data_IF_941337969496
#
_entry.id   IF_941337969496
#
_cell.length_a   1.000
_cell.length_b   1.000
_cell.length_c   1.000
_cell.angle_alpha   90.00
_cell.angle_beta   90.00
_cell.angle_gamma   90.00
#
_symmetry.space_group_name_H-M   'P 1'
#
loop_
_entity.id
_entity.type
_entity.pdbx_description
1 polymer ?
#
# COMPACT_ATOMS: atom_id res chain seq x y z
N UNK A 1 -57.00 -22.31 23.17
CA UNK A 1 -57.23 -21.78 21.70
C UNK A 1 -55.92 -21.03 21.92
N UNK A 2 -55.24 -20.54 20.23
CA UNK A 2 -54.99 -21.47 19.52
C UNK A 2 -53.64 -21.30 19.00
N UNK A 3 -53.12 -22.40 18.34
CA UNK A 3 -51.97 -22.81 16.88
C UNK A 3 -51.22 -21.37 16.89
N UNK A 4 -49.89 -22.19 15.99
CA UNK A 4 -49.59 -22.94 15.14
C UNK A 4 -47.60 -22.66 15.20
N UNK A 5 -47.43 -23.75 14.86
CA UNK A 5 -46.92 -24.09 13.42
C UNK A 5 -45.77 -25.21 13.66
N UNK A 6 -45.99 -26.47 13.32
CA UNK A 6 -45.43 -27.52 12.83
C UNK A 6 -44.44 -27.54 11.60
N UNK A 7 -43.14 -27.47 11.90
CA UNK A 7 -42.82 -28.05 10.72
C UNK A 7 -41.70 -29.33 11.24
N UNK A 8 -42.48 -30.72 10.65
CA UNK A 8 -41.43 -32.00 10.71
C UNK A 8 -40.50 -31.89 9.59
N UNK A 9 -39.15 -32.64 9.84
CA UNK A 9 -38.87 -33.42 8.89
C UNK A 9 -38.41 -34.17 8.90
N UNK A 10 -38.34 -35.42 8.71
CA UNK A 10 -38.33 -36.58 8.68
C UNK A 10 -36.59 -37.19 8.70
N UNK A 11 -35.99 -38.14 9.67
CA UNK A 11 -35.22 -38.48 9.81
C UNK A 11 -35.24 -39.76 10.64
N UNK A 12 -35.68 -41.23 9.58
CA UNK A 12 -35.81 -42.40 9.82
C UNK A 12 -34.97 -43.20 10.69
N UNK A 13 -35.48 -44.07 11.94
CA UNK A 13 -34.63 -44.31 12.68
C UNK A 13 -33.72 -45.72 12.12
N UNK A 14 -32.72 -45.79 13.01
CA UNK A 14 -31.85 -47.39 13.26
C UNK A 14 -31.38 -48.16 11.94
N UNK A 15 -30.20 -47.75 11.38
CA UNK A 15 -29.37 -48.75 11.75
C UNK A 15 -28.14 -49.03 11.96
N UNK A 16 -28.19 -49.03 13.28
CA UNK A 16 -26.77 -49.41 13.44
C UNK A 16 -26.43 -51.08 12.61
N UNK A 17 -24.97 -50.77 12.02
CA UNK A 17 -24.40 -51.26 11.36
C UNK A 17 -23.29 -51.18 11.31
N UNK A 18 -22.54 -51.57 12.49
CA UNK A 18 -20.87 -52.62 12.25
C UNK A 18 -20.13 -51.90 10.95
N UNK A 19 -19.78 -50.30 10.32
CA UNK A 19 -19.08 -49.96 9.73
C UNK A 19 -17.06 -50.52 10.34
N UNK A 20 -17.55 -51.30 11.45
CA UNK A 20 -16.24 -51.91 11.89
C UNK A 20 -15.89 -53.20 11.35
N UNK A 21 -16.50 -53.91 10.67
CA UNK A 21 -16.50 -55.41 10.22
C UNK A 21 -16.14 -55.46 8.53
N UNK A 22 -15.92 -54.09 8.06
CA UNK A 22 -15.21 -54.35 6.66
C UNK A 22 -13.36 -53.69 6.18
N UNK A 23 -12.97 -53.65 7.42
CA UNK A 23 -11.55 -53.31 7.86
C UNK A 23 -11.05 -54.95 7.77
N UNK A 24 -11.57 -55.76 7.59
CA UNK A 24 -10.81 -57.48 7.77
C UNK A 24 -11.30 -58.53 6.50
N UNK A 25 -12.02 -57.58 5.23
CA UNK A 25 -12.11 -58.43 4.38
C UNK A 25 -11.02 -57.32 2.93
N UNK A 26 -10.07 -58.29 2.56
CA UNK A 26 -9.55 -57.57 1.49
C UNK A 26 -8.30 -56.69 2.04
N UNK A 27 -7.19 -56.70 2.72
CA UNK A 27 -6.00 -56.02 2.29
C UNK A 27 -4.97 -57.09 3.42
N UNK A 28 -4.07 -57.92 3.03
CA UNK A 28 -2.44 -57.88 3.10
C UNK A 28 -1.91 -56.51 3.39
N UNK A 29 -2.35 -55.51 4.37
CA UNK A 29 -1.54 -54.80 4.20
C UNK A 29 -0.42 -55.31 5.63
N UNK A 30 0.81 -55.51 4.55
CA UNK A 30 2.31 -55.60 5.23
C UNK A 30 2.44 -54.69 6.57
N UNK A 31 2.96 -55.24 7.61
CA UNK A 31 3.13 -54.67 8.19
C UNK A 31 4.14 -53.31 8.33
N UNK A 32 4.65 -53.24 7.21
CA UNK A 32 5.36 -51.99 6.53
C UNK A 32 4.68 -51.27 6.11
N UNK A 33 3.35 -50.92 5.59
CA UNK A 33 2.42 -50.84 4.77
C UNK A 33 1.67 -49.81 6.19
N UNK A 34 1.21 -50.40 7.28
CA UNK A 34 0.89 -49.72 8.44
C UNK A 34 1.93 -49.05 9.20
N UNK A 35 3.04 -49.35 9.41
CA UNK A 35 4.26 -48.55 9.50
C UNK A 35 4.08 -46.94 8.59
N UNK A 36 4.09 -46.86 7.49
CA UNK A 36 4.27 -46.41 6.47
C UNK A 36 3.36 -45.30 6.62
N UNK A 37 1.77 -46.01 7.17
CA UNK A 37 0.58 -44.49 7.09
C UNK A 37 0.68 -43.53 8.67
N UNK A 38 1.15 -44.48 9.72
CA UNK A 38 1.88 -44.13 11.04
C UNK A 38 2.24 -43.02 11.09
N UNK A 39 3.34 -42.87 10.24
CA UNK A 39 4.40 -41.98 9.78
C UNK A 39 3.81 -40.94 8.99
N UNK A 40 2.79 -41.16 8.11
CA UNK A 40 2.53 -40.08 7.36
C UNK A 40 1.46 -39.68 8.07
N UNK A 41 0.37 -39.60 9.14
CA UNK A 41 0.14 -39.35 9.51
C UNK A 41 0.72 -38.19 10.80
N UNK A 42 1.33 -38.96 11.40
CA UNK A 42 2.68 -38.09 12.73
C UNK A 42 2.81 -36.76 11.83
N UNK A 43 3.62 -37.77 10.77
CA UNK A 43 4.01 -35.77 9.80
C UNK A 43 2.77 -34.87 9.45
N UNK A 44 1.68 -35.46 9.36
CA UNK A 44 0.86 -34.72 9.11
C UNK A 44 0.24 -33.58 10.16
N UNK A 45 0.54 -34.51 11.53
CA UNK A 45 0.03 -33.63 12.97
C UNK A 45 1.05 -32.73 12.82
N UNK A 46 2.12 -32.76 13.00
CA UNK A 46 3.03 -31.78 13.35
C UNK A 46 3.00 -30.81 12.41
N UNK A 47 3.05 -31.51 10.99
CA UNK A 47 2.90 -30.14 9.98
C UNK A 47 1.93 -29.36 10.44
N UNK A 48 0.32 -29.67 10.88
CA UNK A 48 -0.59 -28.57 11.45
C UNK A 48 -0.47 -27.96 12.73
N UNK A 49 0.30 -28.81 13.80
CA UNK A 49 0.29 -27.83 15.02
C UNK A 49 1.75 -27.00 14.43
N UNK A 50 2.45 -26.96 13.61
CA UNK A 50 3.68 -25.97 13.12
C UNK A 50 2.94 -24.89 12.59
N UNK A 51 2.18 -24.77 11.71
CA UNK A 51 0.91 -24.45 11.16
C UNK A 51 0.63 -22.96 12.41
N UNK A 52 -0.24 -23.91 13.38
CA UNK A 52 -0.95 -23.35 14.32
C UNK A 52 -0.01 -22.27 15.28
N UNK A 53 1.36 -22.77 15.60
CA UNK A 53 2.13 -21.65 16.26
C UNK A 53 2.43 -20.43 15.26
N UNK A 54 2.21 -21.38 14.19
CA UNK A 54 3.68 -19.78 13.20
C UNK A 54 1.86 -18.75 12.46
N UNK A 55 0.66 -19.47 13.18
CA UNK A 55 -0.59 -18.59 13.06
C UNK A 55 -0.96 -17.66 14.23
N UNK A 56 -0.66 -18.36 15.45
CA UNK A 56 -0.96 -17.37 16.62
C UNK A 56 0.46 -16.76 16.93
N UNK A 57 1.62 -17.03 17.00
CA UNK A 57 2.56 -15.94 16.84
C UNK A 57 2.58 -15.25 15.41
N UNK A 58 2.13 -14.72 14.51
CA UNK A 58 1.73 -14.14 13.45
C UNK A 58 0.61 -13.71 14.05
N UNK A 59 -0.80 -14.05 14.73
CA UNK A 59 -1.76 -13.20 15.25
C UNK A 59 -1.52 -12.33 16.67
N UNK A 60 -0.66 -12.92 17.79
CA UNK A 60 0.49 -12.43 18.50
C UNK A 60 1.11 -10.93 17.97
N UNK A 61 2.06 -11.02 16.76
CA UNK A 61 2.76 -10.06 16.14
C UNK A 61 1.86 -9.27 15.74
N UNK A 62 0.39 -9.27 15.37
CA UNK A 62 -0.18 -7.63 14.78
C UNK A 62 -1.11 -7.16 16.06
N UNK A 63 -1.60 -7.62 17.07
CA UNK A 63 -1.81 -7.49 18.26
C UNK A 63 -1.13 -5.96 19.15
N UNK A 64 0.03 -6.13 18.95
CA UNK A 64 1.23 -5.04 19.82
C UNK A 64 1.36 -4.02 18.67
N UNK A 65 0.70 -3.18 17.51
CA UNK A 65 0.65 -2.74 16.99
C UNK A 65 0.43 -1.43 16.80
N UNK A 66 -0.86 -1.21 17.87
CA UNK A 66 -1.50 -0.57 18.00
C UNK A 66 -1.39 0.86 18.64
N UNK A 67 -0.27 1.54 18.52
CA UNK A 67 -0.62 3.21 18.95
C UNK A 67 0.43 3.57 18.80
N UNK A 68 -0.01 4.66 17.33
CA UNK A 68 0.82 5.13 16.62
C UNK A 68 0.88 6.52 17.71
N UNK A 69 2.35 6.89 18.09
CA UNK A 69 2.21 7.88 19.24
C UNK A 69 2.63 9.24 18.47
N UNK A 70 1.56 9.89 17.96
CA UNK A 70 2.38 11.28 17.22
C UNK A 70 2.38 12.24 18.27
N UNK A 71 3.58 12.62 17.82
CA UNK A 71 4.64 13.74 18.57
C UNK A 71 4.58 15.20 18.15
N UNK A 72 4.92 15.87 19.72
CA UNK A 72 4.45 17.33 19.25
C UNK A 72 5.84 17.69 18.55
N UNK A 73 4.64 18.55 17.74
CA UNK A 73 5.84 19.78 16.51
C UNK A 73 6.89 20.68 17.37
N UNK A 74 7.49 20.69 17.28
CA UNK A 74 8.56 22.32 17.93
C UNK A 74 7.58 23.62 16.81
N UNK A 75 7.53 24.77 17.35
CA UNK A 75 7.55 25.56 16.20
C UNK A 75 7.89 25.36 14.79
N UNK A 76 9.42 25.58 14.97
CA UNK A 76 10.64 25.10 14.01
C UNK A 76 9.60 24.34 12.70
N UNK A 77 9.81 23.35 13.17
CA UNK A 77 9.48 21.82 12.58
C UNK A 77 7.89 22.43 12.06
N UNK A 78 6.57 22.78 12.74
CA UNK A 78 5.75 23.34 11.82
C UNK A 78 5.54 24.44 11.11
N UNK A 79 6.56 25.49 10.93
CA UNK A 79 6.60 26.32 10.32
C UNK A 79 7.55 25.76 8.75
N UNK A 80 8.26 24.77 8.81
CA UNK A 80 8.85 23.71 8.03
C UNK A 80 7.72 23.04 7.40
N UNK A 81 6.70 22.04 7.79
CA UNK A 81 5.74 21.99 6.99
C UNK A 81 4.91 22.79 6.53
N UNK A 82 4.77 23.48 7.14
CA UNK A 82 3.57 24.41 6.83
C UNK A 82 4.20 25.45 5.05
N UNK A 83 5.23 25.48 5.40
CA UNK A 83 6.02 25.90 4.20
C UNK A 83 6.46 24.71 2.91
N UNK A 84 6.75 23.42 3.18
CA UNK A 84 6.93 22.60 2.54
C UNK A 84 5.39 22.12 1.82
N UNK A 85 4.40 22.41 2.58
CA UNK A 85 2.81 21.69 2.55
C UNK A 85 2.57 22.89 1.55
N UNK A 86 2.72 24.03 1.47
CA UNK A 86 2.30 25.43 1.28
C UNK A 86 3.11 25.10 -0.87
N UNK A 87 4.23 24.94 -0.34
CA UNK A 87 4.89 25.09 -1.73
C UNK A 87 4.16 23.46 -2.20
N UNK A 88 4.71 22.29 -1.47
CA UNK A 88 3.70 21.39 -2.59
C UNK A 88 2.21 21.08 -3.29
N UNK A 89 1.51 22.22 -2.65
CA UNK A 89 0.13 22.32 -3.24
C UNK A 89 0.32 23.45 -4.42
N UNK A 90 1.21 24.56 -4.08
CA UNK A 90 1.17 25.36 -5.44
C UNK A 90 1.70 24.95 -6.62
N UNK A 91 3.23 23.87 -6.56
CA UNK A 91 3.55 23.41 -7.16
C UNK A 91 2.41 21.82 -8.15
N UNK A 92 1.88 21.25 -7.56
CA UNK A 92 0.36 20.12 -7.89
C UNK A 92 -0.55 21.07 -8.53
N UNK A 93 -0.74 22.49 -8.30
CA UNK A 93 -1.70 23.59 -9.15
C UNK A 93 -0.96 23.80 -10.27
N UNK A 94 0.03 24.06 -10.43
CA UNK A 94 0.87 24.13 -11.72
C UNK A 94 0.97 23.47 -12.53
N UNK A 95 1.09 22.19 -12.15
CA UNK A 95 1.30 20.61 -12.71
C UNK A 95 0.16 20.44 -13.53
N UNK A 96 -1.13 20.96 -12.79
CA UNK A 96 -2.86 20.54 -12.95
C UNK A 96 -2.87 21.99 -14.48
N UNK A 97 -1.93 22.77 -14.29
CA UNK A 97 -2.69 23.74 -15.11
C UNK A 97 -1.75 23.30 -16.52
N UNK A 98 -0.66 23.31 -16.44
CA UNK A 98 0.41 22.70 -17.11
C UNK A 98 -0.12 21.42 -18.23
N UNK A 99 -0.57 20.67 -17.19
CA UNK A 99 -1.05 19.38 -17.83
C UNK A 99 -2.69 19.14 -18.69
N UNK A 100 -3.60 20.34 -18.28
CA UNK A 100 -5.32 20.84 -18.76
C UNK A 100 -4.34 21.62 -20.17
N UNK A 101 -3.41 22.39 -20.17
CA UNK A 101 -2.52 22.81 -21.28
C UNK A 101 -2.30 21.62 -22.21
N UNK A 102 -1.67 21.20 -22.06
CA UNK A 102 -1.21 20.06 -22.84
C UNK A 102 -2.66 19.03 -23.38
N UNK A 103 -3.45 18.96 -22.64
CA UNK A 103 -4.42 18.15 -23.16
C UNK A 103 -5.84 18.93 -24.37
N UNK A 104 -5.83 20.13 -23.99
CA UNK A 104 -6.67 21.49 -24.65
C UNK A 104 -5.88 21.60 -26.04
N UNK A 105 -4.60 21.11 -26.63
CA UNK A 105 -4.23 21.07 -27.59
C UNK A 105 -3.94 19.64 -28.02
N UNK A 106 -4.32 18.62 -27.70
CA UNK A 106 -3.94 17.23 -28.19
C UNK A 106 -2.42 17.08 -28.23
N UNK A 107 -1.95 18.12 -27.77
CA UNK A 107 -0.35 17.80 -27.90
C UNK A 107 -0.31 17.43 -26.28
N UNK A 108 -0.62 16.36 -26.04
CA UNK A 108 0.10 15.32 -24.94
C UNK A 108 1.44 15.85 -24.85
N UNK A 109 2.50 16.76 -24.23
CA UNK A 109 3.71 17.00 -24.88
C UNK A 109 4.96 15.64 -24.00
N UNK A 110 5.51 15.89 -24.73
CA UNK A 110 6.82 14.81 -24.51
C UNK A 110 6.81 14.63 -23.25
N UNK A 111 6.59 15.84 -22.02
CA UNK A 111 6.39 15.52 -20.60
C UNK A 111 5.84 14.90 -20.28
N UNK A 112 4.52 14.71 -20.99
CA UNK A 112 3.32 14.06 -20.31
C UNK A 112 3.54 12.68 -20.57
N UNK A 113 3.95 12.63 -21.75
CA UNK A 113 4.70 10.69 -22.36
C UNK A 113 5.89 10.40 -21.33
N UNK A 114 6.38 11.45 -21.00
CA UNK A 114 7.71 11.21 -20.12
C UNK A 114 7.27 10.37 -19.09
N UNK A 115 6.78 10.87 -18.21
CA UNK A 115 6.15 10.58 -16.95
C UNK A 115 4.68 9.88 -17.12
N UNK A 116 3.53 9.66 -17.85
CA UNK A 116 2.70 9.08 -17.25
C UNK A 116 2.44 7.99 -18.53
N UNK A 117 3.66 8.66 -19.73
CA UNK A 117 3.45 7.23 -20.91
C UNK A 117 2.06 8.06 -22.06
N UNK A 118 1.32 6.87 -22.53
CA UNK A 118 0.33 7.32 -23.63
C UNK A 118 -1.24 6.53 -23.61
N UNK A 119 -0.80 6.71 -21.83
CA UNK A 119 -2.28 6.25 -21.14
C UNK A 119 -3.19 7.13 -21.28
N UNK A 120 -4.11 7.54 -22.33
CA UNK A 120 -5.29 8.29 -22.39
C UNK A 120 -5.99 8.38 -21.60
N UNK A 121 -6.83 6.87 -21.14
CA UNK A 121 -7.72 6.86 -19.95
C UNK A 121 -7.41 7.58 -18.87
N UNK A 122 -6.15 7.47 -18.49
CA UNK A 122 -6.01 8.13 -17.32
C UNK A 122 -5.55 9.33 -17.16
N UNK A 123 -6.12 10.05 -17.81
CA UNK A 123 -6.03 11.66 -18.01
C UNK A 123 -6.52 12.21 -17.11
N UNK A 124 -7.88 11.81 -16.80
CA UNK A 124 -9.55 12.80 -16.50
C UNK A 124 -8.61 12.59 -14.70
N UNK A 125 -8.05 11.36 -14.65
CA UNK A 125 -7.41 10.66 -13.20
C UNK A 125 -6.04 11.81 -12.96
N UNK A 126 -5.13 11.63 -13.85
CA UNK A 126 -4.00 12.26 -13.23
C UNK A 126 -4.53 13.84 -13.01
N UNK A 127 -5.39 14.36 -13.77
CA UNK A 127 -5.44 15.84 -13.95
C UNK A 127 -6.64 16.08 -12.47
N UNK A 128 -7.38 14.77 -11.76
CA UNK A 128 -8.21 14.64 -10.67
C UNK A 128 -7.29 14.71 -9.62
N UNK A 129 -6.29 13.94 -9.87
CA UNK A 129 -5.11 13.47 -8.17
C UNK A 129 -4.76 15.65 -8.09
N UNK A 130 -3.84 15.73 -9.81
CA UNK A 130 -3.43 17.02 -9.17
C UNK A 130 -4.36 17.99 -8.26
N UNK A 131 -5.26 18.42 -8.73
CA UNK A 131 -6.65 19.06 -8.32
C UNK A 131 -7.06 18.66 -6.57
N UNK A 132 -7.01 17.16 -6.36
CA UNK A 132 -7.01 16.76 -5.01
C UNK A 132 -6.04 17.28 -4.41
N UNK A 133 -4.24 17.14 -4.58
CA UNK A 133 -3.23 17.08 -3.90
C UNK A 133 -3.19 18.87 -3.90
N UNK A 134 -3.64 19.76 -4.84
CA UNK A 134 -3.75 21.05 -4.37
C UNK A 134 -4.49 21.22 -2.84
N UNK A 135 -5.87 20.32 -2.99
CA UNK A 135 -6.62 20.49 -1.78
C UNK A 135 -6.00 19.60 -0.02
N UNK A 136 -5.22 19.13 -0.51
CA UNK A 136 -4.94 18.37 0.86
C UNK A 136 -4.68 19.35 1.97
N UNK A 137 -5.64 18.97 3.64
CA UNK A 137 -5.23 19.83 4.55
C UNK A 137 -4.39 19.56 5.16
N UNK A 138 -4.04 20.65 6.19
CA UNK A 138 -2.68 21.11 6.91
C UNK A 138 -2.91 19.77 8.03
N UNK A 139 -4.01 19.59 8.54
CA UNK A 139 -4.58 18.91 9.64
C UNK A 139 -3.91 17.12 9.00
N UNK A 140 -3.73 16.96 7.82
CA UNK A 140 -3.40 15.02 7.43
C UNK A 140 -2.11 15.12 7.92
N UNK A 141 -0.75 16.28 8.10
CA UNK A 141 0.46 16.10 8.32
C UNK A 141 0.77 15.43 9.59
N UNK A 142 1.45 14.84 9.86
CA UNK A 142 2.01 14.42 11.33
C UNK A 142 3.19 13.91 11.43
N UNK A 143 3.75 14.44 12.59
CA UNK A 143 5.36 14.02 12.80
C UNK A 143 5.31 12.43 13.73
N UNK A 144 5.92 11.60 13.42
CA UNK A 144 5.67 10.34 13.88
C UNK A 144 7.29 10.25 14.83
N UNK A 145 7.14 9.77 16.19
CA UNK A 145 8.48 9.52 16.94
C UNK A 145 9.03 8.34 16.11
N UNK A 146 10.27 8.19 15.69
CA UNK A 146 10.99 6.61 15.31
C UNK A 146 10.94 6.16 16.29
N UNK A 147 10.85 6.49 17.24
CA UNK A 147 11.27 5.42 18.65
C UNK A 147 10.42 4.25 18.99
N UNK A 148 9.35 4.13 18.00
CA UNK A 148 8.41 3.13 18.46
C UNK A 148 7.39 2.16 17.25
N UNK A 149 8.58 2.64 15.80
CA UNK A 149 8.18 1.03 14.87
C UNK A 149 9.68 0.89 13.99
N UNK A 150 10.09 0.38 14.66
CA UNK A 150 11.78 -0.21 14.27
C UNK A 150 11.06 -1.44 12.92
N UNK A 151 9.91 -2.04 13.22
CA UNK A 151 10.06 -2.56 11.55
C UNK A 151 9.29 -2.05 10.69
N UNK A 152 9.10 -0.49 10.63
CA UNK A 152 9.12 0.11 9.30
C UNK A 152 10.89 0.92 9.36
N UNK A 153 11.45 1.03 9.88
CA UNK A 153 12.70 1.30 10.61
C UNK A 153 13.53 0.05 10.26
N UNK A 154 13.52 -1.30 9.70
CA UNK A 154 14.71 -2.28 10.27
C UNK A 154 14.64 -2.60 8.83
N UNK A 155 15.85 -2.77 8.20
CA UNK A 155 16.18 -3.34 6.50
C UNK A 155 16.75 -2.05 5.73
N UNK A 156 17.88 -2.69 4.90
CA UNK A 156 18.07 -1.53 3.81
C UNK A 156 17.51 -0.41 3.63
N UNK A 157 16.45 -0.54 3.34
CA UNK A 157 15.53 0.75 3.25
C UNK A 157 15.23 1.78 4.29
N UNK A 158 15.14 1.46 5.62
CA UNK A 158 14.92 2.17 6.82
C UNK A 158 15.92 3.68 6.80
N UNK A 159 17.16 3.53 6.26
CA UNK A 159 17.98 5.00 6.01
C UNK A 159 17.56 5.88 5.44
N UNK A 160 16.63 5.93 4.65
CA UNK A 160 16.06 6.54 3.35
C UNK A 160 14.68 6.55 3.32
N UNK A 161 14.10 6.43 4.20
CA UNK A 161 12.19 6.85 4.18
C UNK A 161 12.70 8.25 5.27
N UNK A 162 11.78 9.06 4.69
CA UNK A 162 11.57 10.96 5.30
C UNK A 162 10.63 10.82 5.36
N UNK A 163 9.46 10.65 4.73
CA UNK A 163 7.87 10.11 5.29
C UNK A 163 7.18 8.75 4.98
N UNK A 164 5.82 8.55 5.27
CA UNK A 164 4.96 7.73 4.51
C UNK A 164 3.51 8.15 4.53
N UNK A 165 2.95 7.60 3.86
CA UNK A 165 1.12 7.37 3.96
C UNK A 165 0.58 6.36 4.38
N UNK A 166 -0.08 7.02 5.52
CA UNK A 166 -0.98 5.58 5.97
C UNK A 166 -2.12 6.22 5.61
N UNK A 167 -3.01 5.14 5.10
CA UNK A 167 -4.81 4.75 4.84
C UNK A 167 -5.38 3.93 5.54
N UNK A 168 -5.24 3.75 6.83
CA UNK A 168 -5.75 2.33 7.40
C UNK A 168 -7.09 2.88 8.05
N UNK A 169 -8.56 2.55 7.84
CA UNK A 169 -9.49 3.13 7.94
C UNK A 169 -9.91 3.65 9.95
N UNK A 170 -8.76 3.88 10.66
CA UNK A 170 -8.99 4.35 11.64
C UNK A 170 -7.59 5.86 11.81
N UNK A 171 -6.62 5.59 10.63
CA UNK A 171 -5.49 6.46 10.86
C UNK A 171 -5.42 6.97 9.55
N UNK A 172 -5.80 8.26 8.87
CA UNK A 172 -5.18 8.53 7.21
C UNK A 172 -4.42 10.00 7.70
N UNK A 173 -3.15 9.73 7.26
CA UNK A 173 -2.11 10.59 7.67
C UNK A 173 -0.95 10.50 6.57
N UNK A 174 -0.24 11.66 6.86
CA UNK A 174 1.04 11.77 6.15
C UNK A 174 1.73 11.66 6.90
N UNK A 175 3.12 10.61 7.98
CA UNK A 175 3.78 10.60 8.78
C UNK A 175 5.49 11.18 8.35
N UNK A 176 5.60 12.24 8.58
CA UNK A 176 7.07 12.81 8.56
C UNK A 176 8.09 11.84 9.77
N UNK A 177 9.10 11.58 9.19
CA UNK A 177 10.24 11.10 10.09
C UNK A 177 11.11 12.42 10.39
N UNK A 178 11.60 11.94 11.68
CA UNK A 178 13.24 13.17 12.33
C UNK A 178 13.85 13.51 10.72
N UNK A 179 14.25 12.37 10.42
CA UNK A 179 15.02 12.74 8.82
C UNK A 179 14.57 13.75 7.66
N UNK A 180 13.21 13.79 7.31
CA UNK A 180 12.81 14.85 6.71
C UNK A 180 12.81 15.83 7.08
N UNK A 181 13.00 16.48 8.19
CA UNK A 181 13.14 18.24 9.14
C UNK A 181 14.97 18.03 8.64
N UNK A 182 15.72 17.25 8.04
CA UNK A 182 17.10 17.26 8.06
C UNK A 182 17.31 17.35 5.94
N UNK A 183 16.27 17.26 5.73
CA UNK A 183 16.09 17.58 4.01
C UNK A 183 16.27 19.48 3.62
N UNK A 184 16.81 19.73 2.60
CA UNK A 184 16.30 21.05 2.12
C UNK A 184 15.29 21.52 2.00
N UNK A 185 14.95 22.75 2.05
CA UNK A 185 13.11 23.14 2.26
C UNK A 185 12.73 22.93 0.37
N UNK A 186 13.85 22.98 -0.68
CA UNK A 186 13.41 22.14 -2.03
C UNK A 186 12.80 20.49 -1.58
N UNK A 187 13.82 19.88 -1.37
CA UNK A 187 13.46 18.34 -1.13
C UNK A 187 12.52 17.89 -0.01
N UNK A 188 11.71 18.72 0.74
CA UNK A 188 10.97 18.70 1.53
C UNK A 188 9.31 19.21 0.61
N UNK A 189 9.26 19.96 0.08
CA UNK A 189 8.35 20.45 -0.76
C UNK A 189 8.41 18.82 -1.59
N UNK A 190 9.05 18.73 -2.70
CA UNK A 190 9.14 17.06 -2.99
C UNK A 190 8.53 16.02 -2.71
N UNK A 191 9.23 15.39 -1.13
CA UNK A 191 8.73 14.66 -0.57
C UNK A 191 7.08 14.26 0.06
N UNK A 192 7.16 16.02 -0.01
CA UNK A 192 5.00 16.34 0.67
C UNK A 192 4.89 16.01 -0.69
N UNK A 193 5.15 16.91 -1.46
CA UNK A 193 4.24 16.15 -2.78
C UNK A 193 3.76 14.70 -3.17
N UNK A 194 5.13 14.06 -2.83
CA UNK A 194 4.91 12.29 -3.37
C UNK A 194 4.06 12.00 -2.32
N UNK A 195 3.85 11.94 -0.99
CA UNK A 195 3.22 11.79 -0.08
C UNK A 195 1.52 12.09 -0.15
N UNK A 196 1.60 12.95 -0.72
CA UNK A 196 0.59 13.65 -1.40
C UNK A 196 -0.40 12.87 -2.16
N UNK A 197 0.38 12.52 -3.08
CA UNK A 197 -0.24 11.93 -4.47
C UNK A 197 -0.90 10.14 -3.99
N UNK A 198 -0.25 9.59 -2.57
CA UNK A 198 -0.37 8.69 -1.91
C UNK A 198 -1.96 9.13 -1.43
N UNK A 199 -1.68 10.37 -0.54
CA UNK A 199 -2.46 10.70 0.11
C UNK A 199 -4.33 11.13 -0.64
N UNK A 200 -3.99 11.10 -1.55
CA UNK A 200 -5.43 11.55 -2.51
C UNK A 200 -5.83 10.57 -3.48
N UNK A 201 -4.92 9.33 -3.81
CA UNK A 201 -5.62 8.15 -4.44
C UNK A 201 -4.39 6.81 -4.04
N UNK A 202 -5.48 5.74 -3.49
CA UNK A 202 -4.86 4.41 -2.73
C UNK A 202 -4.36 3.39 -3.65
N UNK A 203 -4.45 3.76 -4.93
CA UNK A 203 -4.04 2.88 -5.89
C UNK A 203 -2.81 3.77 -6.59
N UNK A 204 -2.29 4.76 -5.75
CA UNK A 204 -0.76 5.17 -6.34
C UNK A 204 0.19 4.72 -5.14
N UNK A 205 1.15 4.15 -5.93
CA UNK A 205 2.15 3.21 -5.22
C UNK A 205 3.76 3.17 -5.40
N UNK A 206 4.27 3.10 -5.21
CA UNK A 206 5.66 3.56 -5.08
C UNK A 206 6.15 2.29 -5.55
N UNK A 207 6.54 2.68 -6.85
CA UNK A 207 7.58 1.78 -8.14
C UNK A 207 8.19 2.51 -8.68
N UNK A 208 9.70 2.33 -8.87
CA UNK A 208 10.40 0.84 -8.13
C UNK A 208 10.78 1.90 -6.53
N UNK A 209 10.52 1.29 -5.13
CA UNK A 209 10.57 1.32 -4.01
C UNK A 209 11.88 2.57 -4.35
N UNK A 210 12.92 2.47 -5.00
CA UNK A 210 13.62 4.13 -4.09
C UNK A 210 13.58 4.34 -5.71
N UNK A 211 13.48 5.66 -6.62
CA UNK A 211 14.09 5.74 -8.21
C UNK A 211 14.39 7.25 -8.26
N UNK A 212 15.66 7.14 -9.01
CA UNK A 212 15.84 8.25 -9.28
C UNK A 212 14.86 8.78 -10.79
N UNK A 213 15.11 10.00 -11.31
CA UNK A 213 14.27 10.49 -12.24
C UNK A 213 14.47 9.20 -13.61
N UNK A 214 16.06 8.76 -13.58
CA UNK A 214 16.27 7.89 -14.74
C UNK A 214 15.20 6.63 -14.27
N UNK A 215 15.02 5.85 -13.28
CA UNK A 215 15.07 5.11 -13.17
C UNK A 215 13.37 4.78 -13.07
N UNK A 216 12.60 6.26 -12.97
CA UNK A 216 10.89 6.18 -13.19
C UNK A 216 11.19 6.15 -15.30
N UNK A 217 11.91 6.94 -15.58
CA UNK A 217 11.62 7.11 -16.74
C UNK A 217 11.88 5.68 -17.75
N UNK A 218 12.96 4.60 -17.01
CA UNK A 218 13.21 3.31 -17.74
C UNK A 218 11.64 2.63 -17.07
N UNK A 219 10.78 2.91 -15.67
CA UNK A 219 9.78 1.96 -15.38
C UNK A 219 8.78 2.29 -16.54
N UNK A 220 8.35 3.56 -16.96
CA UNK A 220 7.49 3.89 -17.82
C UNK A 220 7.75 3.94 -18.99
N UNK A 221 9.15 3.76 -19.35
CA UNK A 221 9.03 3.20 -20.73
C UNK A 221 9.36 1.55 -20.70
N UNK A 222 8.92 0.91 -19.83
CA UNK A 222 8.66 -0.26 -20.18
C UNK A 222 6.67 -0.77 -20.42
N UNK A 223 6.72 -0.80 -21.88
CA UNK A 223 5.10 -1.38 -22.36
C UNK A 223 4.83 -2.00 -21.53
N UNK A 224 4.85 -3.29 -20.33
CA UNK A 224 4.17 -3.82 -19.45
C UNK A 224 3.43 -2.62 -18.25
N UNK A 225 4.42 -1.81 -18.52
CA UNK A 225 4.06 -0.73 -17.39
C UNK A 225 3.34 0.43 -17.57
N UNK A 226 3.49 1.06 -18.97
CA UNK A 226 2.89 2.39 -19.44
C UNK A 226 1.30 2.05 -19.40
N UNK A 227 0.33 1.52 -19.06
CA UNK A 227 -0.72 1.90 -18.43
C UNK A 227 -0.60 1.75 -16.91
N UNK A 228 0.57 2.02 -16.06
CA UNK A 228 -0.23 1.94 -15.00
C UNK A 228 0.92 3.14 -14.30
N UNK A 229 1.52 3.96 -14.74
CA UNK A 229 2.32 5.05 -14.43
C UNK A 229 1.73 6.51 -14.16
N UNK A 230 0.29 6.17 -13.98
CA UNK A 230 -0.93 6.76 -13.43
C UNK A 230 -0.62 6.48 -11.62
N UNK A 231 -0.11 5.24 -11.46
CA UNK A 231 -0.21 4.64 -10.05
C UNK A 231 0.71 4.69 -9.92
N UNK A 232 2.06 5.66 -10.27
CA UNK A 232 3.62 6.05 -9.54
C UNK A 232 3.38 7.15 -8.84
N UNK A 233 3.60 7.32 -7.58
CA UNK A 233 3.82 8.75 -6.79
C UNK A 233 5.44 9.31 -7.54
N UNK A 234 6.00 8.80 -8.02
CA UNK A 234 7.57 9.51 -8.33
C UNK A 234 6.89 10.34 -9.71
N UNK A 235 6.00 9.42 -10.25
CA UNK A 235 5.59 10.20 -11.76
C UNK A 235 4.45 11.55 -11.25
N UNK A 236 4.30 11.52 -10.35
CA UNK A 236 4.02 12.95 -10.25
C UNK A 236 4.60 13.74 -9.34
N UNK A 237 5.49 13.42 -8.72
CA UNK A 237 7.01 13.91 -8.64
C UNK A 237 7.37 14.70 -9.72
N UNK A 238 7.62 14.13 -10.18
CA UNK A 238 9.12 14.30 -10.99
C UNK A 238 8.46 14.90 -12.45
N UNK A 239 6.88 14.72 -12.71
CA UNK A 239 6.05 15.74 -13.70
C UNK A 239 5.55 17.02 -13.19
N UNK A 240 5.82 17.20 -12.03
CA UNK A 240 5.61 18.29 -11.36
C UNK A 240 6.57 19.46 -11.11
N UNK A 241 8.17 18.86 -11.00
CA UNK A 241 9.04 18.91 -10.63
C UNK A 241 9.66 20.00 -12.02
N UNK A 242 9.65 18.94 -13.00
CA UNK A 242 10.04 19.06 -14.68
C UNK A 242 8.80 19.91 -15.38
N UNK A 243 7.44 20.07 -14.80
CA UNK A 243 6.74 21.01 -15.61
C UNK A 243 7.22 22.79 -15.10
N UNK A 244 7.77 22.68 -14.39
CA UNK A 244 8.32 24.15 -13.55
C UNK A 244 9.23 24.45 -14.19
N UNK A 245 9.87 23.76 -15.15
CA UNK A 245 11.29 23.97 -16.03
C UNK A 245 11.23 23.87 -17.06
N UNK A 246 9.97 24.13 -18.11
CA UNK A 246 9.56 24.84 -19.44
C UNK A 246 10.36 26.18 -19.50
N UNK A 247 11.36 25.93 -19.73
CA UNK A 247 12.75 27.20 -20.64
C UNK A 247 12.14 27.18 -21.82
N UNK A 248 11.06 28.42 -22.04
CA UNK A 248 10.51 27.61 -23.52
C UNK A 248 9.38 28.86 -23.89
N UNK A 249 8.57 29.46 -22.18
CA UNK A 249 7.90 30.19 -21.92
C UNK A 249 8.44 31.41 -21.07
#
# INVERSE_FOLDING_TARGET
>A
MPEKLARQVSASPTHHDLGFLDFLSDSTESNADLQARLQRERKKAEKMEATREEEEEKAAAVKEVEEITEADLSPAEKAMIEAALSSAKKEAIKALATYRMADDNNRHGDLCKEWFGENYAALRRIAQTFEKMGSVPDSCIKKYDSGGNEKLTSGAAAGKIFAYTQKDGKYQGIFLVDKFFKLSPEDQKWCILHEMAHWVDRSILDWPASSTPADVRDWVADPARKSISDQNAYCYQYFASNGVFVKGV
#
